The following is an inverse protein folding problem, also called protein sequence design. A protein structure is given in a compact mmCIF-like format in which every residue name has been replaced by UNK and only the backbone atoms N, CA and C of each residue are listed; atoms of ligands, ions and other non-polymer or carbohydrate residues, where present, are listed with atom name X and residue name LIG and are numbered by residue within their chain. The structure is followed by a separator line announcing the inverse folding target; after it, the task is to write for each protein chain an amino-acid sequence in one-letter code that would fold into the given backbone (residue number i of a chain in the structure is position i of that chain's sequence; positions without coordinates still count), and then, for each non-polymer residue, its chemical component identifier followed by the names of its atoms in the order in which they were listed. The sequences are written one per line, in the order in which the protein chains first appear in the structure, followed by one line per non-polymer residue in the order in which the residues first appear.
data_IF_549598958094
#
_entry.id   IF_549598958094
#
_cell.length_a   1.000
_cell.length_b   1.000
_cell.length_c   1.000
_cell.angle_alpha   90.00
_cell.angle_beta   90.00
_cell.angle_gamma   90.00
#
_symmetry.space_group_name_H-M   'P 1'
#
loop_
_entity.id
_entity.type
_entity.pdbx_description
1 polymer ?
#
# COMPACT_ATOMS: atom_id res chain seq x y z
N UNK A 1 0.78 2.44 17.51
CA UNK A 1 -0.72 2.65 17.36
C UNK A 1 -0.84 1.86 15.60
N UNK A 2 -0.32 2.15 14.80
CA UNK A 2 -0.29 2.53 13.30
C UNK A 2 0.68 0.87 12.54
N UNK A 3 1.32 0.86 13.36
CA UNK A 3 2.16 -0.87 13.11
C UNK A 3 1.08 -2.04 13.03
N UNK A 4 0.12 -2.13 13.76
CA UNK A 4 -0.42 -3.31 14.20
C UNK A 4 -1.28 -3.39 13.08
N UNK A 5 -2.20 -2.56 12.90
CA UNK A 5 -3.32 -2.14 11.83
C UNK A 5 -2.66 -2.93 9.63
N UNK A 6 -1.49 -2.62 10.09
CA UNK A 6 -0.92 -2.94 8.52
C UNK A 6 -0.80 -4.38 8.86
N UNK A 7 0.10 -5.11 9.69
CA UNK A 7 0.50 -6.52 10.13
C UNK A 7 -1.02 -7.50 9.45
N UNK A 8 -2.38 -6.93 10.58
CA UNK A 8 -3.68 -7.37 10.30
C UNK A 8 -4.24 -7.50 9.62
N UNK A 9 -3.89 -5.89 8.39
CA UNK A 9 -4.45 -6.45 6.96
C UNK A 9 -3.42 -7.18 5.95
N UNK A 10 -2.43 -7.11 6.16
CA UNK A 10 -1.52 -8.47 5.37
C UNK A 10 -2.16 -9.45 5.57
N UNK A 11 -2.51 -9.77 6.94
CA UNK A 11 -3.14 -11.20 7.55
C UNK A 11 -4.35 -11.41 6.77
N UNK A 12 -5.01 -10.67 6.53
CA UNK A 12 -6.59 -10.63 5.81
C UNK A 12 -6.01 -10.67 4.40
N UNK A 13 -5.44 -10.35 3.53
CA UNK A 13 -5.20 -10.69 2.60
C UNK A 13 -4.43 -11.66 2.02
N UNK A 14 -4.18 -12.50 2.83
CA UNK A 14 -3.65 -14.27 2.86
C UNK A 14 -4.61 -14.85 3.16
N UNK A 15 -5.69 -14.78 3.42
CA UNK A 15 -7.27 -15.63 2.75
C UNK A 15 -6.96 -16.03 1.63
N UNK A 16 -6.10 -16.81 0.84
CA UNK A 16 -6.20 -17.26 -0.45
C UNK A 16 -7.44 -17.91 -1.06
N UNK A 17 -8.15 -17.17 -1.61
CA UNK A 17 -9.53 -17.32 -2.30
C UNK A 17 -9.36 -18.60 -2.75
N UNK A 18 -10.22 -19.54 -1.20
CA UNK A 18 -11.01 -21.18 -1.73
C UNK A 18 -9.75 -22.19 -2.13
N UNK A 19 -8.82 -22.25 -1.97
CA UNK A 19 -7.58 -23.46 -2.81
C UNK A 19 -8.96 -24.74 -2.45
N UNK A 20 -9.57 -24.91 -0.70
CA UNK A 20 -10.81 -25.81 -0.71
C UNK A 20 -11.42 -26.19 -1.53
N UNK A 21 -12.11 -25.09 -2.43
CA UNK A 21 -13.59 -25.51 -3.41
C UNK A 21 -13.06 -26.10 -4.35
N UNK A 22 -12.10 -25.44 -4.81
CA UNK A 22 -11.07 -25.88 -6.11
C UNK A 22 -10.76 -27.37 -6.19
N UNK A 23 -10.26 -27.53 -4.95
CA UNK A 23 -9.78 -29.78 -4.77
C UNK A 23 -10.78 -30.10 -4.55
N UNK A 24 -12.04 -29.58 -3.91
CA UNK A 24 -13.21 -30.28 -3.82
C UNK A 24 -13.77 -30.73 -5.44
N UNK A 25 -14.64 -29.83 -6.25
CA UNK A 25 -14.74 -29.69 -6.90
C UNK A 25 -14.12 -30.60 -8.10
N UNK A 26 -12.36 -30.81 -8.00
CA UNK A 26 -11.91 -31.87 -8.92
C UNK A 26 -11.87 -32.86 -8.64
N UNK A 27 -12.19 -33.39 -7.06
CA UNK A 27 -12.44 -34.44 -6.51
C UNK A 27 -13.33 -35.36 -7.24
N UNK A 28 -14.88 -34.53 -7.03
CA UNK A 28 -15.93 -34.59 -7.54
C UNK A 28 -16.02 -34.94 -9.04
N UNK A 29 -15.38 -33.95 -9.96
CA UNK A 29 -15.34 -34.15 -10.89
C UNK A 29 -14.60 -35.55 -11.67
N UNK A 30 -13.59 -35.96 -10.80
CA UNK A 30 -12.66 -37.26 -10.85
C UNK A 30 -13.46 -38.48 -10.07
N UNK A 31 -14.31 -38.14 -9.99
CA UNK A 31 -15.24 -39.55 -9.36
C UNK A 31 -16.19 -39.64 -10.25
N UNK A 32 -16.72 -38.71 -11.18
CA UNK A 32 -18.19 -38.60 -11.81
C UNK A 32 -17.39 -39.23 -13.39
N UNK A 33 -16.25 -39.10 -13.62
CA UNK A 33 -15.66 -39.25 -14.80
C UNK A 33 -15.18 -40.82 -14.70
N UNK A 34 -14.88 -41.01 -13.46
CA UNK A 34 -14.43 -42.93 -13.07
C UNK A 34 -16.35 -43.31 -13.16
N UNK A 35 -17.04 -42.55 -12.43
CA UNK A 35 -18.61 -43.49 -12.83
C UNK A 35 -18.80 -43.66 -13.97
N UNK A 36 -18.80 -42.32 -14.67
CA UNK A 36 -18.88 -42.66 -16.36
C UNK A 36 -18.55 -43.46 -16.99
N UNK A 37 -17.51 -43.89 -16.73
CA UNK A 37 -16.93 -44.86 -17.43
C UNK A 37 -17.69 -46.62 -17.09
N UNK A 38 -18.61 -46.08 -15.91
CA UNK A 38 -18.95 -47.64 -15.49
C UNK A 38 -21.20 -47.84 -15.85
N UNK A 39 -21.47 -46.94 -16.54
CA UNK A 39 -22.61 -46.74 -17.20
C UNK A 39 -22.71 -46.20 -18.54
N UNK A 40 -24.09 -47.24 -18.83
CA UNK A 40 -24.48 -47.16 -20.82
C UNK A 40 -25.69 -46.28 -20.62
N UNK A 41 -26.36 -45.77 -21.86
CA UNK A 41 -27.28 -45.31 -21.76
C UNK A 41 -27.68 -44.30 -21.28
N UNK A 42 -29.42 -43.67 -21.14
CA UNK A 42 -29.50 -42.70 -19.87
C UNK A 42 -28.45 -42.16 -18.86
N UNK A 43 -28.35 -43.26 -17.74
CA UNK A 43 -27.38 -43.22 -16.96
C UNK A 43 -26.28 -42.25 -17.50
N UNK A 44 -25.65 -42.96 -18.10
CA UNK A 44 -23.68 -42.01 -18.64
C UNK A 44 -24.06 -40.78 -18.94
N UNK A 45 -25.43 -40.19 -19.82
CA UNK A 45 -25.63 -39.53 -20.40
C UNK A 45 -26.46 -38.46 -19.15
N UNK A 46 -26.85 -38.22 -17.59
CA UNK A 46 -26.89 -38.10 -16.33
C UNK A 46 -25.66 -37.86 -15.94
N UNK A 47 -24.68 -38.93 -15.76
CA UNK A 47 -23.38 -38.59 -15.19
C UNK A 47 -22.41 -37.25 -16.24
N UNK A 48 -22.89 -37.16 -17.53
CA UNK A 48 -22.03 -36.29 -18.24
C UNK A 48 -22.44 -35.10 -17.97
N UNK A 49 -24.33 -34.92 -17.70
CA UNK A 49 -24.30 -33.49 -17.05
C UNK A 49 -23.83 -33.29 -16.15
N UNK A 50 -24.18 -33.62 -15.33
CA UNK A 50 -23.29 -33.85 -13.67
C UNK A 50 -21.70 -33.28 -13.83
N UNK A 51 -21.17 -33.95 -14.55
CA UNK A 51 -19.40 -33.29 -14.86
C UNK A 51 -19.66 -31.53 -15.87
N UNK A 52 -20.96 -31.53 -16.60
CA UNK A 52 -20.74 -30.42 -17.05
C UNK A 52 -21.03 -29.39 -15.90
N UNK A 53 -22.08 -29.68 -15.04
CA UNK A 53 -22.33 -28.62 -14.36
C UNK A 53 -20.95 -28.43 -13.18
N UNK A 54 -20.52 -29.29 -12.39
CA UNK A 54 -19.42 -29.07 -11.97
C UNK A 54 -18.19 -28.70 -12.67
N UNK A 55 -17.56 -28.29 -13.95
CA UNK A 55 -16.84 -27.74 -14.96
C UNK A 55 -17.62 -25.97 -14.52
N UNK A 56 -18.56 -26.28 -14.74
CA UNK A 56 -19.45 -24.81 -14.82
C UNK A 56 -19.13 -24.03 -13.47
N UNK A 57 -19.50 -25.15 -11.99
CA UNK A 57 -19.06 -24.37 -11.07
C UNK A 57 -17.94 -24.06 -11.00
N UNK A 58 -16.55 -24.82 -11.09
CA UNK A 58 -15.08 -24.18 -11.04
C UNK A 58 -15.29 -23.09 -11.53
N UNK A 59 -15.42 -23.06 -13.68
CA UNK A 59 -14.87 -21.69 -13.55
C UNK A 59 -15.75 -20.41 -12.92
N UNK A 60 -16.89 -20.50 -12.71
CA UNK A 60 -17.97 -19.66 -11.78
C UNK A 60 -16.76 -19.06 -10.71
N UNK A 61 -16.58 -20.35 -9.46
CA UNK A 61 -15.69 -19.72 -8.65
C UNK A 61 -14.39 -18.86 -8.90
N UNK A 62 -13.52 -19.57 -10.42
CA UNK A 62 -12.22 -18.96 -10.86
C UNK A 62 -12.79 -17.44 -11.04
N UNK A 63 -13.79 -17.45 -11.75
CA UNK A 63 -13.95 -15.87 -12.43
C UNK A 63 -14.64 -15.13 -11.01
N UNK A 64 -15.08 -15.55 -9.82
CA UNK A 64 -15.59 -14.53 -9.32
C UNK A 64 -14.42 -14.22 -8.25
N UNK A 65 -13.47 -15.39 -8.02
CA UNK A 65 -12.42 -14.86 -7.05
C UNK A 65 -11.67 -13.85 -7.70
N UNK A 66 -11.22 -14.23 -9.22
CA UNK A 66 -10.62 -13.18 -10.05
C UNK A 66 -10.90 -11.88 -10.06
N UNK A 67 -12.18 -11.93 -9.74
CA UNK A 67 -12.89 -9.99 -10.68
C UNK A 67 -12.59 -8.97 -8.91
N UNK A 68 -13.11 -10.22 -8.19
CA UNK A 68 -13.08 -9.20 -6.53
C UNK A 68 -11.90 -9.42 -6.45
N UNK A 69 -10.56 -10.20 -6.78
CA UNK A 69 -8.97 -9.88 -6.82
C UNK A 69 -8.19 -9.26 -6.93
N UNK A 70 -9.10 -8.67 -8.35
CA UNK A 70 -8.28 -7.26 -9.62
C UNK A 70 -8.78 -6.26 -9.03
N UNK A 71 -10.04 -5.88 -8.07
CA UNK A 71 -10.90 -5.00 -8.12
C UNK A 71 -10.29 -4.41 -6.65
N UNK A 72 -9.74 -5.55 -5.56
CA UNK A 72 -9.28 -5.27 -4.27
C UNK A 72 -7.92 -4.99 -4.40
N UNK A 73 -6.81 -5.61 -5.41
CA UNK A 73 -5.85 -5.16 -5.98
C UNK A 73 -5.65 -3.54 -5.83
N UNK A 74 -6.43 -2.84 -7.10
CA UNK A 74 -6.80 -1.93 -7.34
C UNK A 74 -6.76 -0.92 -6.36
N UNK A 75 -7.57 -1.29 -5.18
CA UNK A 75 -8.06 -0.34 -4.26
C UNK A 75 -6.45 -0.53 -3.01
N UNK A 76 -6.08 -1.51 -3.09
CA UNK A 76 -4.76 -1.50 -2.44
C UNK A 76 -3.45 -0.95 -3.34
N UNK A 77 -3.55 -0.48 -4.50
CA UNK A 77 -2.28 0.38 -5.10
C UNK A 77 -3.05 1.29 -4.92
N UNK A 78 -4.22 1.88 -5.64
CA UNK A 78 -4.12 3.51 -4.96
C UNK A 78 -4.43 3.88 -3.69
N UNK A 79 -4.58 3.13 -2.66
CA UNK A 79 -4.22 3.35 -1.32
C UNK A 79 -2.80 3.78 -1.10
N UNK A 80 -1.81 2.99 -1.52
CA UNK A 80 -0.11 3.18 -1.44
C UNK A 80 0.03 3.89 -2.21
N UNK A 81 -0.29 4.22 -3.41
CA UNK A 81 -0.27 5.59 -4.10
C UNK A 81 -0.49 6.51 -3.23
N UNK A 82 -1.45 6.98 -2.59
CA UNK A 82 -1.82 8.53 -1.94
C UNK A 82 -0.94 7.96 -0.57
N UNK A 83 -0.38 7.16 0.19
CA UNK A 83 0.09 6.88 1.60
C UNK A 83 2.00 7.44 0.85
N UNK A 84 2.02 7.32 -0.33
CA UNK A 84 3.23 7.32 -0.64
C UNK A 84 3.36 9.13 -0.92
N UNK A 85 2.17 9.62 -1.23
CA UNK A 85 2.07 10.87 -1.78
C UNK A 85 2.53 11.83 -0.32
N UNK A 86 1.29 11.14 0.70
CA UNK A 86 1.38 11.98 1.80
C UNK A 86 2.75 11.98 2.85
N UNK A 87 2.97 10.83 2.77
CA UNK A 87 4.81 11.06 3.23
C UNK A 87 5.75 11.76 2.50
N UNK A 88 5.83 11.90 1.18
CA UNK A 88 6.61 12.92 0.33
C UNK A 88 6.40 14.64 0.63
N UNK A 89 5.11 14.61 0.99
CA UNK A 89 4.31 15.94 1.17
C UNK A 89 4.77 16.27 2.81
N UNK A 90 4.79 15.12 3.68
CA UNK A 90 5.08 15.72 5.14
C UNK A 90 6.77 16.28 5.24
N UNK A 91 7.49 15.34 4.72
CA UNK A 91 8.95 15.30 4.56
C UNK A 91 9.48 16.43 3.80
N UNK A 92 8.89 16.95 2.86
CA UNK A 92 8.85 18.19 2.34
C UNK A 92 8.26 19.37 3.20
N UNK A 93 7.29 19.09 3.57
CA UNK A 93 6.87 20.22 4.84
C UNK A 93 7.95 20.95 5.57
N UNK A 94 8.30 19.32 6.67
CA UNK A 94 9.37 19.54 7.33
C UNK A 94 10.43 19.97 7.22
N UNK A 95 11.13 19.59 6.05
CA UNK A 95 11.81 20.10 5.50
C UNK A 95 12.23 21.96 4.74
N UNK A 96 11.10 22.11 4.66
CA UNK A 96 10.26 23.53 4.78
C UNK A 96 10.87 24.15 6.21
N UNK A 97 10.15 23.70 7.11
CA UNK A 97 9.97 24.38 8.40
C UNK A 97 11.60 24.50 8.73
N UNK A 98 12.14 23.44 8.43
CA UNK A 98 13.92 23.72 8.92
C UNK A 98 14.68 24.42 8.35
N UNK A 99 14.94 24.96 6.72
CA UNK A 99 14.88 25.73 6.06
C UNK A 99 14.76 26.95 6.52
N UNK A 100 13.10 27.52 6.71
CA UNK A 100 12.60 28.75 7.31
C UNK A 100 13.20 29.09 8.99
N UNK A 101 13.54 27.89 9.55
CA UNK A 101 14.19 28.69 11.25
C UNK A 101 15.61 28.66 11.15
N UNK A 102 16.56 27.83 10.12
CA UNK A 102 17.33 28.36 9.67
C UNK A 102 17.69 30.09 8.69
N UNK A 103 16.70 30.32 8.51
CA UNK A 103 16.50 31.83 7.40
C UNK A 103 17.03 32.76 8.84
N UNK A 104 15.82 32.54 9.93
CA UNK A 104 15.06 33.34 10.68
C UNK A 104 16.77 33.55 11.78
N UNK A 105 17.50 32.41 11.91
CA UNK A 105 18.28 32.33 13.00
C UNK A 105 19.82 33.25 12.28
N UNK A 106 19.89 32.99 10.75
CA UNK A 106 21.07 33.77 10.20
C UNK A 106 20.68 35.26 9.81
N UNK A 107 19.14 35.93 9.37
CA UNK A 107 19.34 37.44 9.68
C UNK A 107 19.50 37.96 10.96
N UNK A 108 18.89 37.11 12.02
CA UNK A 108 19.36 37.49 13.40
C UNK A 108 20.59 37.31 13.85
N UNK A 109 21.46 36.65 13.43
CA UNK A 109 22.88 36.92 13.36
C UNK A 109 23.51 38.03 12.83
N UNK A 110 23.04 38.07 11.63
CA UNK A 110 23.47 39.26 10.77
C UNK A 110 23.35 40.70 11.08
N UNK A 111 22.00 40.84 11.61
CA UNK A 111 22.04 42.12 12.84
C UNK A 111 22.67 42.43 13.78
N UNK A 112 22.94 40.92 14.42
CA UNK A 112 23.51 40.87 16.04
C UNK A 112 24.93 41.49 15.61
N UNK A 113 25.35 40.89 14.58
CA UNK A 113 26.78 40.97 13.75
C UNK A 113 27.23 42.55 13.17
N UNK A 114 26.45 43.13 12.55
CA UNK A 114 26.24 44.56 12.17
C UNK A 114 26.50 45.34 13.84
N UNK A 115 25.16 44.99 14.55
CA UNK A 115 25.17 46.16 15.85
C UNK A 115 26.87 45.65 16.73
N UNK A 116 27.58 44.80 16.52
CA UNK A 116 28.79 44.39 17.41
C UNK A 116 29.95 45.35 16.22
N UNK A 117 29.73 45.44 15.15
CA UNK A 117 30.85 46.02 14.49
C UNK A 117 30.60 47.57 14.27
N UNK A 118 29.28 47.96 14.70
CA UNK A 118 28.88 49.38 14.58
C UNK A 118 29.48 50.11 16.16
N UNK A 119 29.43 49.30 16.96
CA UNK A 119 29.99 49.40 18.23
C UNK A 119 31.27 49.44 18.58
N UNK A 120 31.80 48.54 17.73
CA UNK A 120 33.36 48.36 17.86
C UNK A 120 33.75 49.74 17.22
N UNK A 121 33.30 50.18 15.67
CA UNK A 121 33.66 51.56 15.23
C UNK A 121 33.35 52.63 16.37
N UNK A 122 32.95 52.79 17.10
CA UNK A 122 32.51 54.37 18.02
C UNK A 122 33.26 53.56 19.26
N UNK A 123 33.83 52.85 19.61
CA UNK A 123 34.52 52.42 20.44
C UNK A 123 36.21 53.34 19.78
N UNK A 124 36.31 53.00 18.87
CA UNK A 124 37.94 52.83 17.87
C UNK A 124 37.59 55.05 17.85
N UNK A 125 36.40 54.78 17.71
CA UNK A 125 36.54 56.95 17.16
C UNK A 125 36.46 58.01 18.49
N UNK A 126 36.19 57.07 19.43
CA UNK A 126 35.94 57.79 21.23
C UNK A 126 37.83 58.21 21.47
N UNK A 127 38.17 56.91 21.03
CA UNK A 127 39.66 56.98 21.69
C UNK A 127 40.58 57.48 20.73
N UNK A 128 40.61 57.99 19.52
CA UNK A 128 41.36 58.54 18.87
C UNK A 128 41.15 60.26 18.91
N UNK A 129 39.74 60.47 19.40
CA UNK A 129 39.65 61.83 19.86
C UNK A 129 40.06 62.51 21.07
N UNK A 130 40.73 61.61 21.92
CA UNK A 130 41.16 61.79 23.41
C UNK A 130 42.34 62.12 23.49
N UNK A 131 42.94 62.55 22.52
CA UNK A 131 44.37 63.45 22.61
C UNK A 131 44.22 64.93 22.25
#
# INVERSE_FOLDING_TARGET
MYSIDVIGLCAKLREVPSLEGHVLLKKQRDALEYLKGRFTGRNKEDVANSISMVEALAVKLTQKNEGELIQEKFKVKKLLNFLKQSFACAEIENARAVVLRFGEALEEEKVTQASKKIKILILIKSSQTSK
#
